data_IF_729475186209
#
_entry.id   IF_729475186209
#
_cell.length_a   1.000
_cell.length_b   1.000
_cell.length_c   1.000
_cell.angle_alpha   90.00
_cell.angle_beta   90.00
_cell.angle_gamma   90.00
#
_symmetry.space_group_name_H-M   'P 1'
#
loop_
_entity.id
_entity.type
_entity.pdbx_description
1 polymer ?
#
# COMPACT_ATOMS: atom_id res chain seq x y z
N UNK A 1 10.12 -1.73 -16.72
CA UNK A 1 9.11 -0.78 -15.58
C UNK A 1 9.04 -1.09 -14.27
N UNK A 2 8.86 0.37 -13.30
CA UNK A 2 8.40 0.30 -12.02
C UNK A 2 6.99 0.61 -11.20
N UNK A 3 6.48 -0.30 -10.66
CA UNK A 3 5.03 0.11 -10.02
C UNK A 3 5.51 0.39 -8.52
N UNK A 4 4.74 1.30 -7.48
CA UNK A 4 4.65 1.09 -6.47
C UNK A 4 3.03 1.43 -5.88
N UNK A 5 2.31 0.40 -5.31
CA UNK A 5 1.79 0.24 -4.14
C UNK A 5 1.57 -0.02 -3.17
N UNK A 6 0.59 1.40 -2.73
CA UNK A 6 0.50 1.89 -1.31
C UNK A 6 -0.81 2.01 -0.63
N UNK A 7 -0.92 1.67 0.82
CA UNK A 7 -1.73 1.78 1.67
C UNK A 7 -1.66 2.17 2.59
N UNK A 8 -2.23 3.44 3.18
CA UNK A 8 -1.65 3.81 4.00
C UNK A 8 -2.85 4.50 5.64
N UNK A 9 -2.60 3.76 7.00
CA UNK A 9 -3.89 4.48 7.96
C UNK A 9 -3.05 4.98 9.38
N UNK A 10 -4.36 5.73 9.90
CA UNK A 10 -3.49 5.60 11.57
C UNK A 10 -3.61 4.49 12.22
N UNK A 11 -3.33 4.55 13.72
CA UNK A 11 -3.32 3.53 14.36
C UNK A 11 -4.46 2.50 14.51
N UNK A 12 -3.87 0.95 14.78
CA UNK A 12 -5.03 0.15 14.57
C UNK A 12 -4.02 -0.58 15.18
N UNK A 13 -4.57 -1.43 16.81
CA UNK A 13 -3.77 -2.63 17.50
C UNK A 13 -4.26 -3.85 16.59
N UNK A 14 -3.57 -4.59 16.37
CA UNK A 14 -3.57 -5.73 15.64
C UNK A 14 -2.17 -6.90 16.41
N UNK A 15 -2.92 -8.04 16.56
CA UNK A 15 -2.16 -9.31 16.95
C UNK A 15 -1.53 -9.61 15.77
N UNK A 16 -0.42 -10.33 15.86
CA UNK A 16 0.51 -11.02 15.21
C UNK A 16 -0.54 -12.10 14.51
N UNK A 17 -1.29 -12.55 14.75
CA UNK A 17 -2.54 -13.46 14.37
C UNK A 17 -2.99 -12.93 13.05
N UNK A 18 -3.69 -11.53 13.40
CA UNK A 18 -4.39 -10.87 12.54
C UNK A 18 -3.51 -10.24 11.16
N UNK A 19 -2.13 -9.83 11.97
CA UNK A 19 -1.65 -9.50 10.89
C UNK A 19 -0.96 -10.21 9.78
N UNK A 20 -0.95 -11.74 10.17
CA UNK A 20 -0.20 -13.21 9.72
C UNK A 20 -1.36 -13.25 8.61
N UNK A 21 -2.87 -13.09 8.80
CA UNK A 21 -3.94 -13.17 8.19
C UNK A 21 -4.17 -12.23 6.86
N UNK A 22 -3.56 -11.33 6.66
CA UNK A 22 -3.52 -10.07 6.33
C UNK A 22 -3.05 -10.28 5.03
N UNK A 23 -1.41 -10.66 5.68
CA UNK A 23 -0.37 -10.72 4.67
C UNK A 23 -0.50 -12.14 3.75
N UNK A 24 -1.20 -13.24 4.67
CA UNK A 24 -1.25 -14.49 3.95
C UNK A 24 -2.25 -13.86 2.57
N UNK A 25 -3.59 -13.34 2.83
CA UNK A 25 -4.62 -13.15 1.73
C UNK A 25 -3.89 -12.15 1.08
N UNK A 26 -3.07 -10.91 0.99
CA UNK A 26 -1.88 -10.16 0.45
C UNK A 26 -1.64 -10.96 -0.94
N UNK A 27 -0.20 -12.08 -0.41
CA UNK A 27 0.22 -12.45 -0.74
C UNK A 27 -0.49 -13.49 -1.28
N UNK A 28 -1.36 -13.99 -1.52
CA UNK A 28 -2.56 -15.04 -2.17
C UNK A 28 -2.63 -14.32 -3.48
N UNK A 29 -3.50 -13.46 -2.94
CA UNK A 29 -4.36 -12.35 -4.21
C UNK A 29 -2.80 -11.70 -5.33
N UNK A 30 -2.18 -11.02 -4.53
CA UNK A 30 -0.88 -10.99 -5.27
C UNK A 30 -0.42 -12.08 -6.46
N UNK A 31 -0.33 -13.04 -6.33
CA UNK A 31 0.61 -14.43 -6.71
C UNK A 31 -0.81 -14.89 -8.06
N UNK A 32 -2.06 -14.19 -7.69
CA UNK A 32 -2.99 -14.52 -8.77
C UNK A 32 -2.88 -13.63 -9.84
N UNK A 33 -2.19 -12.14 -9.32
CA UNK A 33 -2.75 -11.12 -10.41
C UNK A 33 -1.41 -11.16 -10.94
N UNK A 34 -0.58 -11.66 -10.64
CA UNK A 34 1.28 -11.16 -10.90
C UNK A 34 1.63 -12.91 -10.67
N UNK A 35 1.03 -13.64 -12.17
CA UNK A 35 1.50 -15.31 -12.55
C UNK A 35 3.05 -15.18 -12.83
N UNK A 36 3.73 -14.24 -12.75
CA UNK A 36 5.37 -14.03 -12.76
C UNK A 36 5.68 -14.74 -11.44
N UNK A 37 5.23 -14.27 -10.12
CA UNK A 37 5.62 -14.77 -9.31
C UNK A 37 5.35 -16.38 -9.02
N UNK A 38 6.52 -16.91 -8.73
CA UNK A 38 6.39 -18.41 -8.94
C UNK A 38 5.85 -18.83 -6.72
N UNK A 39 5.79 -18.18 -5.62
CA UNK A 39 4.87 -18.00 -4.35
C UNK A 39 5.93 -18.49 -3.46
N UNK A 40 7.73 -18.46 -3.53
CA UNK A 40 8.26 -18.14 -2.35
C UNK A 40 8.58 -16.72 -2.22
N UNK A 41 9.08 -16.59 -0.78
CA UNK A 41 9.30 -15.31 -0.69
C UNK A 41 10.70 -15.78 0.89
N UNK A 42 11.33 -14.56 0.78
CA UNK A 42 12.60 -14.22 1.84
C UNK A 42 12.35 -12.73 2.52
N UNK A 43 12.51 -13.23 4.57
CA UNK A 43 12.51 -12.04 5.03
C UNK A 43 13.71 -11.35 4.77
N UNK A 44 13.26 -9.73 5.00
CA UNK A 44 14.59 -9.13 4.66
C UNK A 44 14.57 -8.07 6.22
N UNK A 45 15.53 -8.75 6.81
CA UNK A 45 15.56 -8.20 8.60
C UNK A 45 16.87 -6.99 8.13
N UNK A 46 16.54 -5.91 9.37
CA UNK A 46 17.39 -5.42 9.41
C UNK A 46 18.57 -5.26 9.37
N UNK A 47 19.13 -6.55 9.93
CA UNK A 47 20.03 -7.04 10.52
C UNK A 47 20.42 -8.80 10.37
N UNK A 48 21.44 -9.32 10.14
CA UNK A 48 21.43 -10.77 9.91
C UNK A 48 20.93 -11.25 8.66
N UNK A 49 20.63 -12.66 8.19
CA UNK A 49 20.51 -13.16 7.40
C UNK A 49 18.65 -13.33 6.98
N UNK A 50 18.08 -12.95 5.72
CA UNK A 50 16.98 -13.78 5.55
C UNK A 50 16.98 -14.87 6.15
N UNK A 51 15.05 -15.28 5.97
CA UNK A 51 14.70 -16.68 6.03
C UNK A 51 13.62 -16.61 4.93
N UNK A 52 14.01 -17.96 4.12
CA UNK A 52 12.69 -18.43 3.11
C UNK A 52 11.02 -19.01 3.75
N UNK A 53 10.24 -17.94 3.35
CA UNK A 53 9.01 -18.08 3.86
C UNK A 53 8.02 -18.82 3.03
N UNK A 54 6.73 -19.77 3.53
CA UNK A 54 5.91 -19.83 2.73
C UNK A 54 4.75 -19.03 3.04
N UNK A 55 3.82 -18.41 1.83
CA UNK A 55 2.93 -17.53 1.63
C UNK A 55 1.91 -18.05 2.68
N UNK A 56 1.83 -18.79 3.79
CA UNK A 56 1.10 -19.42 4.79
C UNK A 56 0.91 -18.88 6.09
N UNK A 57 -0.30 -19.00 6.62
CA UNK A 57 -0.55 -18.09 7.87
C UNK A 57 0.40 -18.27 9.10
N UNK A 58 0.62 -19.93 9.37
CA UNK A 58 1.63 -20.37 10.71
C UNK A 58 3.32 -19.76 9.80
N UNK A 59 4.07 -19.53 8.76
CA UNK A 59 5.09 -19.25 8.50
C UNK A 59 4.72 -17.58 8.87
N UNK A 60 4.29 -17.22 8.29
CA UNK A 60 3.97 -15.63 8.83
C UNK A 60 3.50 -15.03 9.98
N UNK A 61 3.24 -15.90 11.02
CA UNK A 61 2.58 -15.73 12.20
C UNK A 61 4.40 -15.96 12.90
N UNK A 62 5.13 -16.65 12.73
CA UNK A 62 6.46 -16.80 13.02
C UNK A 62 7.42 -16.00 12.82
N UNK A 63 7.13 -15.37 11.19
CA UNK A 63 8.53 -14.23 11.10
C UNK A 63 7.86 -12.88 11.70
N UNK A 64 6.62 -12.65 11.63
CA UNK A 64 6.16 -11.98 12.81
C UNK A 64 6.42 -12.00 14.32
N UNK A 65 6.10 -13.10 14.60
CA UNK A 65 6.55 -12.79 16.00
C UNK A 65 8.17 -12.69 16.28
N UNK A 66 8.89 -13.29 15.47
CA UNK A 66 10.44 -12.95 15.04
C UNK A 66 10.21 -11.29 15.35
N UNK A 67 9.55 -10.72 14.04
CA UNK A 67 9.99 -9.27 14.01
C UNK A 67 9.66 -8.50 15.32
N UNK A 68 8.12 -8.85 15.75
CA UNK A 68 8.36 -8.28 17.10
C UNK A 68 9.40 -8.33 18.18
N UNK A 69 10.16 -9.87 18.40
CA UNK A 69 11.10 -9.81 19.28
C UNK A 69 12.33 -9.47 19.20
N UNK A 70 12.56 -9.08 17.80
CA UNK A 70 13.79 -8.19 17.74
C UNK A 70 13.69 -6.74 17.91
N UNK A 71 12.19 -5.58 17.78
CA UNK A 71 12.14 -4.82 17.72
C UNK A 71 11.72 -4.21 19.17
N UNK A 72 12.70 -4.12 19.59
CA UNK A 72 12.60 -3.66 21.16
C UNK A 72 11.84 -2.03 21.20
N UNK A 73 12.01 -0.93 20.45
CA UNK A 73 11.36 0.00 20.11
C UNK A 73 9.78 0.31 19.58
N UNK A 74 9.11 -1.18 19.34
CA UNK A 74 8.15 -0.85 18.01
C UNK A 74 6.80 -1.35 19.19
N UNK A 75 6.44 -1.55 20.09
CA UNK A 75 4.90 -1.79 20.91
C UNK A 75 4.10 -0.91 20.98
N UNK A 76 4.90 0.58 20.14
CA UNK A 76 4.10 1.55 20.10
C UNK A 76 3.80 1.97 18.49
N UNK A 77 4.73 1.75 17.82
CA UNK A 77 4.97 2.17 16.41
C UNK A 77 4.35 0.97 15.47
N UNK A 78 4.15 -0.58 15.79
CA UNK A 78 3.80 -1.43 15.05
C UNK A 78 4.72 -2.31 14.80
N UNK A 79 4.59 -3.64 14.08
CA UNK A 79 5.36 -5.09 13.85
C UNK A 79 5.53 -4.32 11.99
N UNK A 80 6.98 -4.39 11.63
CA UNK A 80 7.77 -4.23 10.72
C UNK A 80 8.04 -5.75 10.24
N UNK A 81 7.44 -5.92 8.49
CA UNK A 81 7.57 -7.14 8.09
C UNK A 81 8.03 -6.95 6.64
N UNK A 82 9.04 -7.19 6.17
CA UNK A 82 9.35 -6.79 4.62
C UNK A 82 10.01 -8.42 3.61
N UNK A 83 9.35 -8.46 3.08
CA UNK A 83 9.06 -9.87 1.86
C UNK A 83 9.37 -9.49 0.72
N UNK A 84 10.38 -10.07 0.39
CA UNK A 84 11.31 -10.00 -1.24
C UNK A 84 10.92 -11.52 -2.05
N UNK A 85 10.39 -11.56 -3.08
CA UNK A 85 9.83 -12.52 -3.51
C UNK A 85 11.34 -13.52 -4.12
N UNK A 86 11.73 -14.81 -4.02
CA UNK A 86 12.63 -15.63 -4.20
C UNK A 86 12.79 -15.52 -5.57
N UNK A 87 11.51 -15.95 -6.03
CA UNK A 87 11.64 -16.30 -7.55
C UNK A 87 10.77 -15.86 -8.36
N UNK A 88 11.01 -15.09 -9.58
CA UNK A 88 10.07 -13.78 -10.24
C UNK A 88 10.67 -14.59 -11.63
N UNK A 89 10.17 -14.34 -12.65
CA UNK A 89 10.79 -14.32 -13.93
C UNK A 89 12.13 -13.57 -14.36
N UNK A 90 12.57 -13.84 -15.14
CA UNK A 90 13.94 -12.95 -14.70
C UNK A 90 13.30 -11.77 -15.78
N UNK A 91 14.33 -10.87 -14.87
CA UNK A 91 13.77 -9.20 -15.14
C UNK A 91 12.24 -8.85 -13.68
N UNK A 92 12.22 -9.61 -13.30
CA UNK A 92 11.14 -9.20 -12.29
C UNK A 92 12.13 -8.92 -10.62
N UNK A 93 11.20 -8.44 -9.99
CA UNK A 93 11.33 -8.27 -8.54
C UNK A 93 10.40 -7.57 -7.77
N UNK A 94 9.66 -8.45 -6.96
CA UNK A 94 8.82 -7.93 -6.18
C UNK A 94 8.79 -8.05 -4.77
N UNK A 95 8.83 -6.67 -4.05
CA UNK A 95 8.87 -6.25 -2.38
C UNK A 95 7.46 -6.22 -1.79
N UNK A 96 7.23 -6.94 -0.73
CA UNK A 96 6.29 -6.31 -0.12
C UNK A 96 6.71 -5.67 1.60
N UNK A 97 6.61 -4.74 2.26
CA UNK A 97 7.13 -4.62 3.35
C UNK A 97 5.32 -3.57 4.16
N UNK A 98 5.27 -4.04 5.14
CA UNK A 98 4.45 -3.40 5.90
C UNK A 98 4.80 -3.12 7.44
N UNK A 99 4.27 -1.48 8.30
CA UNK A 99 4.36 -1.24 9.77
C UNK A 99 2.75 -1.61 10.16
N UNK A 100 2.32 -2.66 11.08
CA UNK A 100 1.35 -2.39 11.40
C UNK A 100 0.87 -3.14 12.60
N UNK A 101 -0.78 -2.56 13.03
CA UNK A 101 -0.62 -3.21 14.09
C UNK A 101 -0.04 -2.90 15.59
N UNK A 102 -0.25 -1.67 15.41
CA UNK A 102 0.43 -0.30 16.32
C UNK A 102 -0.09 0.75 16.64
N UNK A 103 -0.06 1.49 17.70
CA UNK A 103 -0.92 2.62 17.96
C UNK A 103 -0.14 4.06 18.08
N UNK A 104 0.52 4.16 16.61
CA UNK A 104 2.20 5.54 16.49
C UNK A 104 1.15 7.07 16.41
N UNK A 105 1.55 7.89 17.56
CA UNK A 105 0.76 9.00 17.25
C UNK A 105 1.40 9.83 15.92
N UNK A 106 2.71 9.56 15.56
CA UNK A 106 2.48 10.57 14.52
C UNK A 106 3.45 10.05 13.06
N UNK A 107 3.54 8.43 12.97
CA UNK A 107 3.92 7.44 11.69
C UNK A 107 2.40 7.01 11.43
N UNK A 108 2.18 7.07 9.89
CA UNK A 108 1.13 5.99 9.18
C UNK A 108 1.40 5.00 9.33
N UNK A 109 0.67 3.83 9.84
CA UNK A 109 0.94 2.66 9.75
C UNK A 109 0.61 2.74 8.12
N UNK A 110 1.23 2.05 7.40
CA UNK A 110 1.77 1.34 5.94
C UNK A 110 1.73 -0.63 5.20
N UNK A 111 1.40 -0.51 3.89
CA UNK A 111 1.56 -1.39 3.52
C UNK A 111 2.37 -0.78 2.17
N UNK A 112 3.32 -1.22 1.48
CA UNK A 112 4.09 -0.59 0.36
C UNK A 112 4.29 -2.00 -0.55
N UNK A 113 3.90 -2.14 -1.79
CA UNK A 113 4.36 -2.81 -2.45
C UNK A 113 5.30 -2.46 -3.60
N UNK A 114 6.21 -3.07 -4.04
CA UNK A 114 6.89 -2.35 -5.10
C UNK A 114 7.31 -3.27 -6.05
N UNK A 115 6.77 -3.56 -7.50
CA UNK A 115 6.82 -4.13 -8.65
C UNK A 115 8.07 -3.71 -9.81
N UNK A 116 8.91 -4.12 -9.58
CA UNK A 116 10.39 -3.96 -11.39
C UNK A 116 9.53 -4.76 -12.29
N UNK A 117 9.42 -4.97 -13.26
CA UNK A 117 9.01 -5.67 -14.37
C UNK A 117 10.27 -5.61 -15.73
N UNK A 118 10.24 -6.04 -17.00
CA UNK A 118 10.74 -5.54 -17.88
C UNK A 118 9.98 -4.60 -18.58
N UNK A 119 10.61 -3.90 -19.57
CA UNK A 119 9.90 -3.06 -19.87
C UNK A 119 8.93 -3.40 -21.42
N UNK A 120 9.46 -4.34 -22.03
CA UNK A 120 8.16 -5.09 -22.53
C UNK A 120 7.09 -6.07 -22.13
N UNK A 121 7.08 -6.07 -20.86
CA UNK A 121 6.25 -6.82 -20.06
C UNK A 121 4.62 -6.52 -20.61
N UNK A 122 3.70 -6.93 -19.96
CA UNK A 122 2.05 -6.66 -20.47
C UNK A 122 1.97 -5.77 -18.74
N UNK A 123 1.02 -4.97 -19.26
CA UNK A 123 0.77 -3.84 -18.25
C UNK A 123 0.48 -3.97 -17.18
N UNK A 124 0.62 -3.72 -15.90
CA UNK A 124 0.35 -4.51 -14.46
C UNK A 124 -1.19 -4.17 -14.28
N UNK A 125 -2.17 -5.10 -13.47
CA UNK A 125 -3.16 -4.59 -13.24
C UNK A 125 -3.26 -3.81 -12.07
N UNK A 126 -2.82 -2.38 -11.97
CA UNK A 126 -2.47 -1.50 -10.94
C UNK A 126 -3.94 -1.47 -10.40
N UNK A 127 -4.95 -1.13 -10.97
CA UNK A 127 -6.27 -1.62 -9.77
C UNK A 127 -6.45 -2.45 -8.91
N UNK A 128 -6.47 -3.83 -9.62
CA UNK A 128 -6.48 -4.76 -8.67
C UNK A 128 -5.68 -4.99 -7.64
N UNK A 129 -4.36 -4.59 -8.27
CA UNK A 129 -3.29 -4.76 -7.21
C UNK A 129 -3.79 -3.85 -6.04
N UNK A 130 -4.22 -2.46 -6.17
CA UNK A 130 -4.52 -1.59 -5.26
C UNK A 130 -5.56 -2.24 -4.24
N UNK A 131 -6.44 -2.66 -5.08
CA UNK A 131 -7.97 -3.56 -4.89
C UNK A 131 -7.32 -4.51 -3.69
N UNK A 132 -6.71 -5.74 -3.88
CA UNK A 132 -6.15 -6.30 -3.04
C UNK A 132 -5.49 -5.42 -1.51
N UNK A 133 -4.85 -4.70 -2.09
CA UNK A 133 -4.36 -4.06 -0.58
C UNK A 133 -5.33 -3.57 0.02
N UNK A 134 -6.68 -2.77 -0.60
CA UNK A 134 -7.63 -2.45 0.14
C UNK A 134 -8.68 -3.28 1.02
N UNK A 135 -8.65 -4.10 0.57
CA UNK A 135 -9.57 -5.12 0.82
C UNK A 135 -8.62 -6.09 2.07
N UNK A 136 -7.59 -6.46 1.90
CA UNK A 136 -6.72 -7.27 2.81
C UNK A 136 -6.46 -6.05 4.33
N UNK A 137 -6.13 -4.79 3.56
CA UNK A 137 -5.76 -3.83 4.92
C UNK A 137 -6.48 -2.67 5.84
N UNK A 138 -7.83 -2.35 4.71
CA UNK A 138 -8.40 -1.73 4.78
C UNK A 138 -7.66 -0.63 5.04
N UNK A 139 -6.94 0.21 4.44
CA UNK A 139 -6.61 1.54 5.09
C UNK A 139 -7.44 2.81 4.88
N UNK A 140 -6.38 3.84 5.22
CA UNK A 140 -7.79 4.93 5.08
C UNK A 140 -7.18 5.65 3.37
N UNK A 141 -6.16 5.63 2.63
CA UNK A 141 -5.97 6.34 1.66
C UNK A 141 -4.54 5.23 1.13
N UNK A 142 -4.70 4.73 -0.11
CA UNK A 142 -3.67 4.29 -1.26
C UNK A 142 -3.41 4.79 -2.68
N UNK A 143 -2.25 4.53 -2.86
CA UNK A 143 -2.47 4.61 -4.13
C UNK A 143 -1.39 3.58 -5.00
N UNK A 144 -1.54 3.95 -6.60
CA UNK A 144 -0.48 3.56 -7.40
C UNK A 144 0.19 4.30 -8.15
N UNK A 145 1.21 4.20 -8.22
CA UNK A 145 2.31 5.47 -9.07
C UNK A 145 3.76 4.88 -9.50
N UNK A 146 4.90 5.93 -9.61
CA UNK A 146 6.24 5.75 -9.36
C UNK A 146 6.60 6.95 -9.15
N UNK A 147 8.30 7.03 -9.05
CA UNK A 147 8.74 7.83 -8.49
C UNK A 147 8.54 9.23 -9.52
N UNK A 148 8.26 9.52 -11.04
CA UNK A 148 7.91 10.06 -11.89
C UNK A 148 6.41 11.22 -11.05
N UNK A 149 5.92 10.30 -11.03
CA UNK A 149 3.85 10.73 -10.01
C UNK A 149 4.60 11.44 -8.65
N UNK A 150 5.63 10.40 -8.51
CA UNK A 150 6.03 11.40 -6.54
C UNK A 150 6.63 12.88 -6.49
N UNK A 151 7.29 12.64 -8.01
CA UNK A 151 8.02 14.14 -8.35
C UNK A 151 7.05 14.66 -9.18
N UNK A 152 6.16 14.64 -9.69
CA UNK A 152 5.50 15.80 -10.37
C UNK A 152 4.18 16.14 -9.34
N UNK A 153 4.10 15.45 -8.49
CA UNK A 153 2.87 15.93 -7.19
C UNK A 153 3.57 17.02 -6.16
N UNK A 154 4.68 16.54 -5.83
CA UNK A 154 5.52 17.67 -4.85
C UNK A 154 6.13 18.73 -5.84
N UNK A 155 6.44 18.94 -7.13
CA UNK A 155 6.79 20.02 -7.69
C UNK A 155 6.08 20.64 -8.09
N UNK A 156 4.60 20.40 -8.89
CA UNK A 156 3.31 21.14 -9.06
C UNK A 156 1.99 21.28 -8.38
N UNK A 157 1.91 20.26 -7.08
CA UNK A 157 0.75 20.21 -6.43
C UNK A 157 0.93 20.36 -4.98
N UNK A 158 2.15 20.80 -4.45
CA UNK A 158 2.76 21.07 -3.05
C UNK A 158 2.56 19.63 -2.12
N UNK A 159 2.78 18.61 -2.95
CA UNK A 159 3.03 17.41 -1.69
C UNK A 159 3.44 17.12 -1.02
N UNK A 160 3.54 16.56 0.19
CA UNK A 160 4.97 16.66 1.25
C UNK A 160 4.21 14.80 1.80
N UNK A 161 5.57 14.56 2.45
CA UNK A 161 5.95 13.10 2.52
C UNK A 161 5.04 13.19 3.79
N UNK A 162 3.94 12.26 4.39
CA UNK A 162 3.59 11.42 5.06
C UNK A 162 2.09 12.21 5.17
N UNK A 163 1.75 13.10 4.12
CA UNK A 163 -0.07 13.84 3.67
C UNK A 163 -0.34 12.78 2.92
N UNK A 164 -2.12 12.31 2.66
CA UNK A 164 -2.35 11.74 1.53
C UNK A 164 -2.02 11.83 0.34
N UNK A 165 -1.88 11.00 -0.65
CA UNK A 165 -1.77 11.30 -2.13
C UNK A 165 -2.89 10.34 -3.04
N UNK A 166 -2.57 11.04 -4.30
CA UNK A 166 -3.65 9.32 -5.21
C UNK A 166 -2.57 9.87 -6.31
N UNK A 167 -2.23 8.23 -7.48
CA UNK A 167 -1.11 8.15 -8.71
C UNK A 167 -1.94 7.55 -9.53
N UNK A 168 -1.68 6.95 -10.44
CA UNK A 168 -2.37 6.66 -11.28
C UNK A 168 -3.66 5.86 -11.32
N UNK A 169 -4.00 5.23 -9.78
CA UNK A 169 -4.94 4.83 -9.58
C UNK A 169 -4.70 5.30 -8.06
N UNK A 170 -6.16 5.83 -7.57
CA UNK A 170 -6.11 6.05 -6.26
C UNK A 170 -6.95 5.59 -5.11
N UNK A 171 -7.09 5.08 -3.79
CA UNK A 171 -7.74 4.25 -3.16
C UNK A 171 -8.47 5.57 -1.70
N UNK A 172 -9.34 5.81 -1.92
CA UNK A 172 -9.99 6.27 -0.70
C UNK A 172 -10.84 5.59 0.38
N UNK A 173 -11.14 5.71 1.68
CA UNK A 173 -12.03 4.76 2.70
C UNK A 173 -13.05 5.75 2.47
N UNK A 174 -14.19 4.78 3.44
CA UNK A 174 -15.41 5.65 2.67
C UNK A 174 -15.58 6.68 3.21
N UNK A 175 -14.89 7.28 4.36
CA UNK A 175 -15.06 8.75 4.96
C UNK A 175 -14.47 10.01 4.18
N UNK A 176 -13.53 9.20 3.44
CA UNK A 176 -12.61 10.30 2.49
C UNK A 176 -13.66 10.18 1.32
N UNK A 177 -14.32 9.04 1.05
CA UNK A 177 -14.25 9.49 -0.55
C UNK A 177 -15.80 9.78 -0.36
N UNK A 178 -16.68 10.53 1.10
CA UNK A 178 -17.91 11.11 1.15
C UNK A 178 -17.22 12.34 0.87
N UNK A 179 -16.58 12.42 0.83
CA UNK A 179 -15.77 14.41 1.03
C UNK A 179 -15.40 14.67 -0.76
N UNK A 180 -15.25 13.31 -1.52
CA UNK A 180 -15.17 13.47 -2.94
C UNK A 180 -16.28 14.32 -3.94
N UNK A 181 -15.64 15.08 -4.55
CA UNK A 181 -16.77 16.07 -5.44
C UNK A 181 -17.05 14.47 -6.77
N UNK A 182 -18.75 13.81 -6.91
CA UNK A 182 -19.16 13.16 -7.47
C UNK A 182 -18.52 12.97 -9.21
N UNK A 183 -18.96 14.64 -9.02
CA UNK A 183 -18.91 14.52 -11.30
C UNK A 183 -17.39 15.07 -11.56
N UNK A 184 -15.86 14.96 -10.82
CA UNK A 184 -14.75 15.38 -11.34
C UNK A 184 -13.88 14.38 -11.33
N UNK A 185 -14.10 13.09 -10.90
CA UNK A 185 -13.59 11.85 -10.97
C UNK A 185 -13.87 10.47 -12.04
N UNK A 186 -13.71 10.57 -13.40
CA UNK A 186 -14.22 10.08 -14.58
C UNK A 186 -14.58 8.70 -14.11
N UNK A 187 -13.31 7.58 -13.39
CA UNK A 187 -14.09 6.09 -13.16
C UNK A 187 -13.69 5.88 -11.82
N UNK A 188 -14.91 5.76 -10.97
CA UNK A 188 -14.66 5.16 -9.54
C UNK A 188 -15.42 3.78 -9.55
N UNK A 189 -14.73 3.13 -8.74
CA UNK A 189 -15.39 1.85 -7.96
C UNK A 189 -15.55 1.34 -6.45
N UNK A 190 -16.43 1.49 -6.13
CA UNK A 190 -16.71 1.44 -4.79
C UNK A 190 -16.32 -0.45 -4.75
N UNK A 191 -15.64 -0.37 -3.39
CA UNK A 191 -15.15 -2.13 -2.74
C UNK A 191 -15.61 -2.81 -2.07
N UNK A 192 -16.00 -3.80 -1.91
CA UNK A 192 -16.75 -4.49 -0.96
C UNK A 192 -16.35 -3.70 0.96
N UNK A 193 -15.64 -3.35 1.14
CA UNK A 193 -14.90 -2.81 2.07
C UNK A 193 -15.64 -1.44 2.61
N UNK A 194 -16.61 -0.23 1.18
CA UNK A 194 -17.01 0.47 1.40
C UNK A 194 -15.83 1.44 0.84
N UNK A 195 -14.26 1.82 1.06
CA UNK A 195 -13.83 2.28 -0.15
C UNK A 195 -14.44 2.77 -1.29
N UNK A 196 -13.58 3.39 -2.02
CA UNK A 196 -13.94 3.60 -3.30
C UNK A 196 -12.25 3.59 -3.87
N UNK A 197 -12.20 2.71 -5.28
CA UNK A 197 -11.08 3.11 -6.18
C UNK A 197 -11.42 4.07 -7.58
N UNK A 198 -10.56 4.82 -7.57
CA UNK A 198 -10.33 5.97 -8.52
C UNK A 198 -9.12 5.46 -9.62
N UNK A 199 -9.93 5.11 -11.29
CA UNK A 199 -8.84 5.09 -12.12
C UNK A 199 -8.91 6.65 -12.26
N UNK A 200 -7.64 6.97 -12.73
CA UNK A 200 -7.45 8.43 -12.83
C UNK A 200 -6.67 8.82 -13.88
N UNK A 201 -5.66 7.88 -14.37
CA UNK A 201 -4.68 8.23 -15.46
C UNK A 201 -4.21 6.73 -16.05
N UNK A 202 -3.70 7.03 -17.63
CA UNK A 202 -2.93 6.00 -17.86
C UNK A 202 -1.22 6.08 -17.21
N UNK A 203 -0.83 4.91 -16.96
CA UNK A 203 0.56 5.04 -16.65
C UNK A 203 1.39 5.88 -17.63
N UNK A 204 2.75 7.23 -16.93
CA UNK A 204 3.11 7.52 -17.74
C UNK A 204 2.34 9.46 -17.27
N UNK A 205 1.05 9.04 -17.62
CA UNK A 205 0.39 10.65 -17.83
C UNK A 205 0.41 11.35 -16.00
N UNK A 206 1.50 11.85 -15.46
CA UNK A 206 1.48 12.49 -14.57
C UNK A 206 0.96 13.83 -14.27
N UNK A 207 0.50 14.37 -15.46
CA UNK A 207 -0.16 15.52 -15.83
C UNK A 207 -1.83 15.65 -14.96
N UNK A 208 -2.64 14.53 -15.92
CA UNK A 208 -3.95 14.17 -15.00
C UNK A 208 -4.15 13.77 -13.63
N UNK A 209 -3.17 13.24 -12.90
CA UNK A 209 -2.63 13.02 -11.96
C UNK A 209 -2.48 13.91 -11.07
N UNK A 210 -1.76 15.10 -11.74
CA UNK A 210 -1.45 16.34 -10.64
C UNK A 210 -2.85 16.66 -10.33
N UNK A 211 -3.72 17.30 -11.78
CA UNK A 211 -5.10 17.94 -11.67
C UNK A 211 -6.06 17.00 -10.87
N UNK A 212 -6.27 15.86 -10.99
CA UNK A 212 -6.99 15.11 -9.83
C UNK A 212 -6.65 15.30 -8.26
N UNK A 213 -5.39 14.69 -8.35
CA UNK A 213 -4.65 15.37 -6.62
C UNK A 213 -5.73 16.94 -6.39
N UNK A 214 -5.15 17.69 -6.89
CA UNK A 214 -5.69 19.35 -6.66
C UNK A 214 -7.11 19.03 -6.86
N UNK A 215 -7.47 18.38 -7.37
CA UNK A 215 -9.39 18.66 -7.23
C UNK A 215 -10.13 17.33 -6.04
N UNK A 216 -8.93 16.55 -5.66
CA UNK A 216 -9.54 15.84 -4.25
C UNK A 216 -8.73 16.59 -2.84
N UNK A 217 -7.49 17.27 -3.21
CA UNK A 217 -7.27 18.33 -2.44
C UNK A 217 -8.25 19.16 -1.80
N UNK A 218 -8.69 20.08 -2.58
CA UNK A 218 -9.69 21.16 -2.32
C UNK A 218 -10.88 20.59 -1.91
N UNK A 219 -11.14 19.49 -2.26
CA UNK A 219 -12.39 19.06 -1.91
C UNK A 219 -12.58 18.51 -0.58
N UNK A 220 -10.88 18.60 0.19
CA UNK A 220 -10.65 17.90 1.74
C UNK A 220 -10.52 16.72 1.50
N UNK A 221 -10.73 15.86 0.37
CA UNK A 221 -10.47 13.79 0.42
C UNK A 221 -9.25 13.68 0.68
N UNK A 222 -8.25 14.73 0.51
CA UNK A 222 -7.08 14.18 1.21
C UNK A 222 -6.45 15.08 2.09
N UNK A 223 -7.26 15.67 3.13
CA UNK A 223 -6.76 16.23 4.63
C UNK A 223 -6.10 14.81 4.99
N UNK A 224 -4.91 15.60 5.79
CA UNK A 224 -4.39 14.38 6.75
C UNK A 224 -5.22 14.09 7.39
N UNK A 225 -4.91 13.07 8.27
CA UNK A 225 -5.44 12.77 9.52
C UNK A 225 -4.94 13.89 10.75
N UNK A 226 -6.20 14.02 11.98
CA UNK A 226 -5.59 15.20 12.86
C UNK A 226 -4.70 14.16 13.61
N UNK A 227 -2.92 15.26 14.02
CA UNK A 227 -2.17 14.65 15.23
C UNK A 227 -2.33 15.28 16.27
N UNK A 228 -2.04 15.13 17.33
CA UNK A 228 -1.71 13.12 17.31
C UNK A 228 -2.90 12.29 16.51
N UNK A 229 -2.34 10.98 16.07
CA UNK A 229 -2.95 10.47 15.06
C UNK A 229 -4.09 9.36 16.21
N UNK A 230 -5.06 9.56 16.15
CA UNK A 230 -6.22 8.68 16.97
C UNK A 230 -7.33 8.33 16.34
N UNK A 231 -7.29 7.86 15.08
CA UNK A 231 -7.72 7.12 14.44
C UNK A 231 -7.17 6.13 13.44
N UNK A 232 -7.84 4.96 12.53
CA UNK A 232 -7.14 4.69 11.59
C UNK A 232 -7.29 5.26 10.24
N UNK A 233 -8.74 5.79 10.14
CA UNK A 233 -9.41 6.05 9.10
C UNK A 233 -10.11 7.66 9.06
N UNK A 234 -10.36 8.35 8.07
CA UNK A 234 -11.39 9.74 8.30
C UNK A 234 -12.81 9.31 8.59
#
# INVERSE_FOLDING_TARGET
>A
MRRVVRGFWGPRQESAAELAARWSTTLDRFARLLPELTGTWHTVPASGSGETIRPDEPSLLAALRTAQAADDWSAADGTSLRLLADTAAPGWKVELAALAGGTPQYLLQSLVATIVSPDDAPGLPDAELLAAVAESWDPDHGDVGDRAVTSALKKEAGFRIGTPSVGWVGYLSAGRAARTPSDALPDRRELRTGGTLLTIAAPGDTASVVKAYQALKNSGALEPLPQPLTRPAL
#
